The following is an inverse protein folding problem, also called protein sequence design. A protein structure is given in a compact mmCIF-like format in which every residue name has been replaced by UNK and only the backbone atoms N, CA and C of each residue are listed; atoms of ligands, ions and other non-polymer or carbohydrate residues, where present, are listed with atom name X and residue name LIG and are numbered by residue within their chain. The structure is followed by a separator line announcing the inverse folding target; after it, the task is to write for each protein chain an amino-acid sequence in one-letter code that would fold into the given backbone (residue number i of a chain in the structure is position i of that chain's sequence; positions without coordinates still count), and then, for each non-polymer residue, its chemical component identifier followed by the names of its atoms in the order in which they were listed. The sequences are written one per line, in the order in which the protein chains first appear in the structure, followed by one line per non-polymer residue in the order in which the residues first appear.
data_IF_392318512974
#
_entry.id   IF_392318512974
#
_cell.length_a   1.000
_cell.length_b   1.000
_cell.length_c   1.000
_cell.angle_alpha   90.00
_cell.angle_beta   90.00
_cell.angle_gamma   90.00
#
_symmetry.space_group_name_H-M   'P 1'
#
loop_
_entity.id
_entity.type
_entity.pdbx_description
1 polymer ?
#
# COMPACT_ATOMS: atom_id res chain seq x y z
N UNK A 1 7.27 14.19 36.88
CA UNK A 1 6.58 13.08 35.91
C UNK A 1 7.70 12.70 35.43
N UNK A 2 7.56 11.19 35.76
CA UNK A 2 8.52 10.40 34.58
C UNK A 2 8.31 10.35 33.66
N UNK A 3 9.66 10.71 32.69
CA UNK A 3 9.61 10.67 31.08
C UNK A 3 9.22 9.61 30.71
N UNK A 4 7.95 8.99 30.31
CA UNK A 4 7.64 7.24 29.66
C UNK A 4 8.34 7.52 28.79
N UNK A 5 8.01 8.96 27.45
CA UNK A 5 9.68 8.47 26.91
C UNK A 5 11.06 8.01 26.34
N UNK A 6 11.58 8.19 27.33
CA UNK A 6 12.84 7.67 27.74
C UNK A 6 12.75 5.99 28.42
N UNK A 7 11.77 5.58 28.61
CA UNK A 7 11.27 4.24 28.67
C UNK A 7 11.24 3.66 27.48
N UNK A 8 10.58 3.96 26.69
CA UNK A 8 10.24 3.32 25.60
C UNK A 8 11.86 2.08 25.09
N UNK A 9 11.41 0.85 24.86
CA UNK A 9 11.82 -0.18 24.66
C UNK A 9 11.57 -0.67 23.34
N UNK A 10 12.41 -1.08 22.03
CA UNK A 10 11.81 -1.75 21.05
C UNK A 10 11.57 -3.46 21.39
N UNK A 11 10.67 -3.99 21.32
CA UNK A 11 10.28 -5.26 21.67
C UNK A 11 11.59 -6.00 21.05
N UNK A 12 11.67 -7.43 22.18
CA UNK A 12 13.34 -8.12 21.68
C UNK A 12 12.98 -8.57 20.31
N UNK A 13 14.22 -8.87 19.87
CA UNK A 13 14.39 -9.16 18.75
C UNK A 13 14.44 -7.95 17.36
N UNK A 14 13.83 -6.83 17.59
CA UNK A 14 13.48 -5.95 16.53
C UNK A 14 14.69 -4.94 16.21
N UNK A 15 15.72 -5.23 17.11
CA UNK A 15 17.10 -4.64 16.84
C UNK A 15 18.26 -5.76 16.87
N UNK A 16 18.61 -5.43 15.71
CA UNK A 16 19.81 -6.42 15.70
C UNK A 16 21.60 -5.21 15.35
N UNK A 17 22.05 -6.41 16.70
CA UNK A 17 23.37 -4.97 16.57
C UNK A 17 24.25 -5.34 15.50
N UNK A 18 24.62 -4.18 14.63
CA UNK A 18 25.66 -3.80 13.53
C UNK A 18 26.92 -5.31 13.71
N UNK A 19 26.98 -5.91 12.22
CA UNK A 19 27.57 -6.58 12.15
C UNK A 19 28.91 -5.57 11.91
N UNK A 20 30.04 -5.56 12.58
CA UNK A 20 31.00 -4.97 12.00
C UNK A 20 31.99 -6.42 11.25
N UNK A 21 32.34 -5.73 10.33
CA UNK A 21 33.45 -7.15 9.14
C UNK A 21 34.76 -6.44 9.63
N UNK A 22 35.45 -6.92 9.39
CA UNK A 22 37.18 -6.93 8.68
C UNK A 22 37.78 -6.43 10.62
N UNK A 23 37.20 -7.06 11.49
CA UNK A 23 37.58 -6.61 12.58
C UNK A 23 38.42 -8.08 13.75
N UNK A 24 39.35 -9.14 13.53
CA UNK A 24 40.00 -9.86 13.48
C UNK A 24 39.25 -11.01 12.86
N UNK A 25 40.03 -12.40 13.19
CA UNK A 25 40.27 -13.76 12.60
C UNK A 25 38.79 -14.43 13.56
N UNK A 26 39.08 -14.30 14.70
CA UNK A 26 38.16 -14.77 15.56
C UNK A 26 36.47 -14.33 15.34
N UNK A 27 36.53 -13.30 14.35
CA UNK A 27 35.10 -12.86 14.28
C UNK A 27 34.23 -13.65 13.17
N UNK A 28 35.32 -14.38 12.68
CA UNK A 28 34.72 -15.18 11.18
C UNK A 28 34.32 -14.28 9.96
N UNK A 29 34.95 -12.97 9.98
CA UNK A 29 34.75 -12.03 9.07
C UNK A 29 35.86 -10.98 9.18
N UNK A 30 36.83 -11.35 9.43
CA UNK A 30 37.93 -10.54 9.58
C UNK A 30 38.55 -10.47 8.66
N UNK A 31 39.06 -11.22 7.63
CA UNK A 31 40.26 -10.83 6.46
C UNK A 31 39.64 -11.00 5.53
N UNK A 32 38.34 -11.12 4.59
CA UNK A 32 37.33 -11.13 3.70
C UNK A 32 36.05 -10.42 4.17
N UNK A 33 35.98 -10.07 4.87
CA UNK A 33 35.07 -9.62 5.46
C UNK A 33 33.81 -10.18 5.15
N UNK A 34 33.70 -11.11 4.31
CA UNK A 34 32.35 -11.76 3.74
C UNK A 34 32.41 -11.82 2.32
N UNK A 35 33.21 -11.56 1.74
CA UNK A 35 33.16 -10.69 0.18
C UNK A 35 33.92 -12.03 -0.27
N UNK A 36 34.49 -12.97 0.39
CA UNK A 36 35.04 -14.31 -0.62
C UNK A 36 36.35 -13.95 -0.86
N UNK A 37 37.03 -14.43 -1.65
CA UNK A 37 38.73 -14.22 -2.67
C UNK A 37 38.16 -13.14 -3.58
N UNK A 38 39.30 -13.38 -4.61
CA UNK A 38 39.38 -12.03 -5.77
C UNK A 38 38.21 -12.16 -6.37
N UNK A 39 37.73 -11.21 -7.38
CA UNK A 39 36.68 -11.41 -7.92
C UNK A 39 35.62 -9.82 -8.23
N UNK A 40 34.87 -9.22 -8.80
CA UNK A 40 34.44 -8.38 -9.31
C UNK A 40 33.57 -7.91 -7.53
N UNK A 41 32.75 -9.06 -6.96
CA UNK A 41 32.29 -9.17 -5.88
C UNK A 41 32.66 -8.20 -4.86
N UNK A 42 34.32 -8.37 -4.74
CA UNK A 42 35.10 -8.43 -3.75
C UNK A 42 35.43 -7.11 -3.10
N UNK A 43 35.18 -6.08 -4.80
CA UNK A 43 35.95 -4.81 -4.94
C UNK A 43 34.95 -3.85 -4.42
N UNK A 44 35.46 -2.39 -4.23
CA UNK A 44 34.19 -1.31 -3.47
C UNK A 44 33.48 -0.98 -4.92
N UNK A 45 32.35 -0.73 -4.53
CA UNK A 45 31.66 0.09 -5.78
C UNK A 45 31.05 -1.14 -6.80
N UNK A 46 31.63 -2.83 -6.51
CA UNK A 46 30.90 -3.58 -7.35
C UNK A 46 29.04 -3.99 -6.90
N UNK A 47 28.75 -4.30 -8.16
CA UNK A 47 27.10 -4.39 -8.07
C UNK A 47 26.51 -5.24 -9.20
N UNK A 48 26.46 -6.60 -9.13
CA UNK A 48 25.34 -6.67 -10.54
C UNK A 48 24.21 -6.58 -10.37
N UNK A 49 23.96 -5.65 -11.72
CA UNK A 49 22.61 -5.39 -11.91
C UNK A 49 21.53 -6.27 -11.67
N UNK A 50 20.05 -5.82 -11.00
CA UNK A 50 19.42 -7.04 -11.13
C UNK A 50 18.86 -7.30 -12.24
N UNK A 51 19.01 -8.92 -12.31
CA UNK A 51 18.48 -9.51 -13.35
C UNK A 51 19.31 -10.15 -14.51
N UNK A 52 20.46 -9.74 -14.38
CA UNK A 52 21.74 -10.18 -15.00
C UNK A 52 22.38 -11.46 -14.94
N UNK A 53 22.14 -12.00 -15.87
CA UNK A 53 22.77 -13.24 -16.42
C UNK A 53 23.96 -14.22 -16.62
N UNK A 54 25.00 -12.95 -16.08
CA UNK A 54 26.47 -13.41 -17.33
C UNK A 54 26.78 -13.28 -18.49
N UNK A 55 26.27 -12.46 -18.96
CA UNK A 55 26.13 -12.22 -20.39
C UNK A 55 25.22 -12.64 -21.38
N UNK A 56 24.20 -14.25 -20.74
CA UNK A 56 22.86 -13.97 -21.54
C UNK A 56 22.22 -12.87 -21.72
N UNK A 57 21.06 -13.05 -23.02
CA UNK A 57 20.22 -12.62 -22.67
C UNK A 57 19.38 -12.66 -21.52
N UNK A 58 18.97 -11.57 -20.84
CA UNK A 58 17.81 -11.77 -19.44
C UNK A 58 16.49 -12.04 -19.54
N UNK A 59 15.80 -13.06 -19.05
CA UNK A 59 14.70 -13.65 -18.83
C UNK A 59 13.59 -12.04 -19.66
N UNK A 60 13.98 -10.73 -18.92
CA UNK A 60 12.96 -9.98 -19.66
C UNK A 60 12.97 -9.69 -20.57
N UNK A 61 13.90 -9.80 -21.61
CA UNK A 61 14.43 -9.72 -23.27
C UNK A 61 13.67 -11.25 -23.98
N UNK A 62 13.86 -12.06 -22.92
CA UNK A 62 13.38 -13.22 -24.00
C UNK A 62 12.15 -13.62 -23.92
N UNK A 63 10.94 -12.67 -23.20
CA UNK A 63 9.39 -13.46 -22.97
C UNK A 63 9.14 -12.26 -24.10
N UNK A 64 8.34 -12.67 -24.80
CA UNK A 64 7.16 -11.93 -25.81
C UNK A 64 6.77 -10.71 -25.41
N UNK A 65 6.68 -9.49 -26.11
CA UNK A 65 5.80 -8.51 -25.59
C UNK A 65 4.42 -8.54 -25.69
N UNK A 66 4.03 -8.76 -24.47
CA UNK A 66 2.75 -8.80 -24.61
C UNK A 66 1.28 -7.58 -23.95
N UNK A 67 0.19 -7.40 -24.38
CA UNK A 67 -0.92 -6.36 -23.37
C UNK A 67 -0.14 -5.11 -24.02
N UNK A 68 -1.30 -3.77 -23.41
CA UNK A 68 -1.12 -2.68 -23.76
C UNK A 68 -1.00 -1.95 -22.87
N UNK A 69 -1.08 -0.75 -22.51
CA UNK A 69 -1.89 0.42 -21.49
C UNK A 69 -3.03 0.69 -22.33
N UNK A 70 -3.68 1.05 -21.78
CA UNK A 70 -5.27 1.82 -22.08
C UNK A 70 -4.68 3.50 -21.78
N UNK A 71 -4.54 4.41 -22.07
CA UNK A 71 -4.34 5.58 -21.87
C UNK A 71 -5.76 6.27 -21.03
N UNK A 72 -6.92 6.02 -21.33
CA UNK A 72 -8.02 6.90 -20.97
C UNK A 72 -8.89 6.07 -20.03
N UNK A 73 -7.75 4.67 -19.50
CA UNK A 73 -8.29 4.29 -18.11
C UNK A 73 -9.13 5.13 -17.00
N UNK A 74 -9.91 4.67 -16.37
CA UNK A 74 -10.36 5.68 -15.31
C UNK A 74 -10.27 5.39 -14.18
N UNK A 75 -9.50 5.82 -13.37
CA UNK A 75 -9.39 6.21 -11.95
C UNK A 75 -9.99 6.63 -10.85
N UNK A 76 -10.80 5.31 -10.41
CA UNK A 76 -12.07 5.87 -9.27
C UNK A 76 -11.09 5.64 -7.96
N UNK A 77 -11.67 7.00 -6.91
CA UNK A 77 -11.41 6.33 -5.30
C UNK A 77 -12.46 4.96 -5.02
N UNK A 78 -11.75 3.64 -4.39
CA UNK A 78 -13.13 2.98 -4.16
C UNK A 78 -13.17 2.74 -3.26
N UNK A 79 -14.54 2.73 -2.63
CA UNK A 79 -14.58 2.50 -0.89
C UNK A 79 -15.71 1.28 -1.05
N UNK A 80 -15.89 0.57 0.03
CA UNK A 80 -17.05 -0.37 0.57
C UNK A 80 -17.64 0.32 1.55
N UNK A 81 -19.02 -0.42 1.91
CA UNK A 81 -20.02 0.16 2.67
C UNK A 81 -19.26 -0.18 4.29
N UNK A 82 -18.89 -0.95 4.53
CA UNK A 82 -18.64 -1.39 5.28
C UNK A 82 -17.70 -0.53 6.13
N UNK A 83 -16.76 0.05 5.32
CA UNK A 83 -15.88 1.28 5.48
C UNK A 83 -16.55 2.46 6.14
N UNK A 84 -17.38 2.81 5.73
CA UNK A 84 -18.79 3.74 6.43
C UNK A 84 -19.68 3.81 7.01
N UNK A 85 -19.71 2.21 7.68
CA UNK A 85 -20.72 1.80 9.10
C UNK A 85 -19.66 2.50 10.18
N UNK A 86 -21.11 2.72 11.06
CA UNK A 86 -20.03 3.62 12.02
C UNK A 86 -19.05 4.66 12.03
N UNK A 87 -18.76 5.24 10.96
CA UNK A 87 -17.96 6.60 10.82
C UNK A 87 -19.17 8.35 10.59
N UNK A 88 -19.95 7.71 10.11
CA UNK A 88 -21.04 9.13 9.89
C UNK A 88 -22.30 8.49 10.40
N UNK A 89 -22.76 9.84 11.23
CA UNK A 89 -24.33 10.05 11.77
C UNK A 89 -25.00 9.51 10.43
N UNK A 90 -26.30 9.17 11.25
CA UNK A 90 -27.61 9.12 10.59
C UNK A 90 -27.97 10.28 9.69
N UNK A 91 -28.55 10.58 8.35
CA UNK A 91 -28.72 11.21 7.51
C UNK A 91 -27.36 12.42 6.99
N UNK A 92 -26.49 11.69 7.24
CA UNK A 92 -25.13 12.49 7.16
C UNK A 92 -25.20 12.24 5.70
N UNK A 93 -24.34 13.42 4.72
CA UNK A 93 -23.99 13.28 3.28
C UNK A 93 -22.41 13.11 3.46
N UNK A 94 -22.40 11.67 2.45
CA UNK A 94 -21.07 11.04 2.29
C UNK A 94 -20.31 11.44 0.96
N UNK A 95 -19.94 11.93 0.39
CA UNK A 95 -18.93 12.72 -0.62
C UNK A 95 -17.36 12.62 -0.33
N UNK A 96 -16.71 12.58 -1.50
CA UNK A 96 -15.02 12.50 -1.51
C UNK A 96 -14.48 13.28 -0.56
N UNK A 97 -15.25 14.57 -0.31
CA UNK A 97 -14.16 15.75 0.26
C UNK A 97 -14.45 15.30 2.02
N UNK A 98 -15.76 14.81 2.15
CA UNK A 98 -15.90 14.45 3.91
C UNK A 98 -15.24 13.46 3.91
N UNK A 99 -15.15 11.97 2.92
CA UNK A 99 -14.09 10.72 3.57
C UNK A 99 -12.36 11.47 3.48
N UNK A 100 -12.30 12.20 2.62
CA UNK A 100 -10.51 13.07 2.89
C UNK A 100 -10.67 13.20 4.03
N UNK A 101 -11.47 14.06 4.83
CA UNK A 101 -11.76 14.87 5.63
C UNK A 101 -11.58 13.82 7.15
N UNK A 102 -12.27 12.70 6.58
CA UNK A 102 -12.35 11.82 8.01
C UNK A 102 -11.06 10.64 7.74
N UNK A 103 -10.51 10.92 7.02
CA UNK A 103 -9.34 10.45 6.86
C UNK A 103 -9.48 8.63 6.20
N UNK A 104 -10.43 8.54 5.94
CA UNK A 104 -10.58 7.32 5.43
C UNK A 104 -10.22 6.88 4.41
N UNK A 105 -10.15 8.05 3.53
CA UNK A 105 -9.20 8.20 1.80
C UNK A 105 -8.23 8.88 2.16
N UNK A 106 -6.94 8.34 1.83
CA UNK A 106 -5.62 9.19 1.44
C UNK A 106 -5.39 10.42 0.58
N UNK A 107 -6.01 9.52 -0.73
CA UNK A 107 -5.83 10.71 -2.31
C UNK A 107 -7.29 10.95 -2.82
N UNK A 108 -7.91 11.72 -3.26
CA UNK A 108 -8.53 11.81 -4.09
C UNK A 108 -8.19 11.29 -5.99
N UNK A 109 -8.96 10.40 -5.98
CA UNK A 109 -9.00 9.89 -7.56
C UNK A 109 -9.41 10.89 -8.75
N UNK A 110 -8.57 11.08 -9.86
CA UNK A 110 -9.12 11.67 -10.88
C UNK A 110 -11.13 11.58 -11.41
N UNK A 111 -11.00 10.62 -11.44
CA UNK A 111 -12.45 10.08 -11.77
C UNK A 111 -13.70 9.93 -11.01
N UNK A 112 -13.08 10.48 -9.58
CA UNK A 112 -14.20 10.62 -7.99
C UNK A 112 -14.64 9.29 -7.48
N UNK A 113 -15.46 8.71 -6.92
CA UNK A 113 -15.76 8.16 -5.86
C UNK A 113 -16.68 6.59 -6.54
N UNK A 114 -16.10 5.97 -6.52
CA UNK A 114 -16.90 4.46 -6.48
C UNK A 114 -17.30 3.70 -5.44
N UNK A 115 -18.57 3.14 -4.89
CA UNK A 115 -19.04 2.46 -4.28
C UNK A 115 -19.47 1.28 -4.09
N UNK A 116 -18.72 0.48 -3.79
CA UNK A 116 -18.67 -1.18 -3.41
C UNK A 116 -19.63 -1.71 -2.47
N UNK A 117 -20.45 -2.75 -3.11
CA UNK A 117 -21.42 -2.97 -1.71
C UNK A 117 -20.78 -4.56 -1.05
N UNK A 118 -20.03 -4.28 -0.47
CA UNK A 118 -19.45 -5.15 0.77
C UNK A 118 -19.91 -4.32 2.14
N UNK A 119 -19.93 -5.00 3.03
CA UNK A 119 -21.28 -4.66 4.28
C UNK A 119 -22.41 -4.76 4.25
N UNK A 120 -22.47 -4.17 5.38
CA UNK A 120 -24.15 -3.83 5.44
C UNK A 120 -23.77 -2.46 5.93
N UNK A 121 -25.18 -1.77 5.97
CA UNK A 121 -25.90 -0.46 6.59
C UNK A 121 -26.41 -0.61 7.49
N UNK A 122 -26.23 0.24 8.67
CA UNK A 122 -27.23 -0.24 10.14
C UNK A 122 -28.03 1.71 10.09
N UNK A 123 -27.26 2.56 8.88
CA UNK A 123 -27.95 4.06 9.05
C UNK A 123 -27.94 4.36 7.76
N UNK A 124 -29.21 5.54 7.78
CA UNK A 124 -29.36 5.60 6.56
C UNK A 124 -28.39 6.78 5.89
N UNK A 125 -28.11 6.84 4.85
CA UNK A 125 -26.57 7.69 4.73
C UNK A 125 -27.11 8.46 3.37
N UNK A 126 -26.82 9.49 2.37
CA UNK A 126 -27.23 10.06 1.52
C UNK A 126 -25.44 10.37 0.60
N UNK A 127 -25.69 8.89 -0.20
CA UNK A 127 -23.83 9.10 -0.43
C UNK A 127 -23.88 9.53 -2.26
N UNK A 128 -22.87 10.59 -2.15
CA UNK A 128 -22.35 11.02 -3.67
C UNK A 128 -21.36 10.69 -4.21
N UNK A 129 -21.53 9.93 -5.39
CA UNK A 129 -20.65 9.48 -6.06
C UNK A 129 -20.97 9.26 -7.27
N UNK A 130 -19.05 9.26 -8.09
CA UNK A 130 -19.56 9.07 -9.65
C UNK A 130 -20.30 7.77 -10.12
N UNK A 131 -19.91 6.75 -9.64
CA UNK A 131 -20.57 5.72 -9.71
C UNK A 131 -20.45 4.44 -8.59
N UNK A 132 -21.64 3.91 -8.80
CA UNK A 132 -22.44 2.55 -7.78
C UNK A 132 -21.90 1.43 -8.35
N UNK A 133 -21.90 0.60 -7.84
CA UNK A 133 -22.14 -1.22 -7.88
C UNK A 133 -23.70 -1.28 -7.62
N UNK A 134 -24.47 -2.21 -8.46
CA UNK A 134 -25.54 -2.58 -8.51
C UNK A 134 -25.83 -3.10 -6.88
N UNK A 135 -25.17 -4.08 -6.12
CA UNK A 135 -25.34 -4.58 -4.69
C UNK A 135 -25.46 -2.88 -3.57
N UNK A 136 -24.50 -2.59 -3.83
CA UNK A 136 -24.48 -1.10 -3.32
C UNK A 136 -25.09 -0.03 -3.22
N UNK A 137 -26.14 -0.11 -4.27
CA UNK A 137 -27.83 0.84 -4.78
C UNK A 137 -28.40 0.04 -4.24
N UNK A 138 -28.73 -1.59 -3.79
CA UNK A 138 -29.64 -2.03 -3.33
C UNK A 138 -29.58 -2.16 -1.78
N UNK A 139 -28.48 -2.25 -1.59
CA UNK A 139 -28.01 -2.20 0.07
C UNK A 139 -27.93 -1.02 0.57
N UNK A 140 -28.01 0.27 -0.20
CA UNK A 140 -28.26 1.90 0.49
C UNK A 140 -29.79 1.84 0.27
N UNK A 141 -30.28 1.73 -0.36
CA UNK A 141 -31.76 1.67 -0.76
C UNK A 141 -32.67 0.64 0.52
N UNK A 142 -32.00 -0.14 1.14
CA UNK A 142 -32.72 -1.27 2.17
C UNK A 142 -32.18 -0.62 3.43
N UNK A 143 -31.10 0.07 3.79
CA UNK A 143 -31.48 1.01 5.14
C UNK A 143 -31.77 2.67 4.80
N UNK A 144 -32.59 2.84 4.10
CA UNK A 144 -33.02 3.66 3.99
C UNK A 144 -32.47 4.56 3.43
N UNK A 145 -31.28 4.72 2.88
CA UNK A 145 -30.46 5.70 2.27
C UNK A 145 -30.52 6.06 0.87
N UNK A 146 -29.79 7.28 0.13
CA UNK A 146 -29.76 7.86 -1.04
C UNK A 146 -28.50 7.65 -1.77
N UNK A 147 -28.33 7.12 -3.05
CA UNK A 147 -27.54 7.61 -3.67
C UNK A 147 -27.44 8.41 -4.85
N UNK A 148 -26.78 8.98 -4.85
CA UNK A 148 -27.04 10.66 -5.82
C UNK A 148 -25.64 10.13 -6.62
N UNK A 149 -25.75 10.25 -8.11
CA UNK A 149 -24.83 10.36 -9.34
C UNK A 149 -24.05 11.72 -9.38
N UNK A 150 -22.82 12.17 -8.99
CA UNK A 150 -22.34 13.24 -9.77
C UNK A 150 -21.66 13.14 -10.53
#
# INVERSE_FOLDING_TARGET
MANELANLKPPAGSTKKRTRVGRGEGSGKGRTAGRGQKGYGSRSGSGVNPGFEGGQMPLQRRLPKRGFWNPFSKHYTVINLDTLEGRFEADAVVDLDSLHAAGIVAKKGKDGLKVLGRGELSCALTIKAAKFSKTATAKIAAAGGTAEIV
#
